data_IF_444693939259
#
_entry.id   IF_444693939259
#
_cell.length_a   1.000
_cell.length_b   1.000
_cell.length_c   1.000
_cell.angle_alpha   90.00
_cell.angle_beta   90.00
_cell.angle_gamma   90.00
#
_symmetry.space_group_name_H-M   'P 1'
#
loop_
_entity.id
_entity.type
_entity.pdbx_description
1 polymer ?
#
# COMPACT_ATOMS: atom_id res chain seq x y z
N UNK A 1 -51.57 19.50 14.71
CA UNK A 1 -50.72 19.46 15.48
C UNK A 1 -49.61 18.07 14.84
N UNK A 2 -48.95 18.19 13.14
CA UNK A 2 -47.39 18.41 13.85
C UNK A 2 -46.76 19.63 12.73
N UNK A 3 -47.13 20.71 12.76
CA UNK A 3 -46.47 22.08 11.98
C UNK A 3 -45.20 22.50 11.72
N UNK A 4 -44.15 21.13 11.98
CA UNK A 4 -42.76 21.35 11.49
C UNK A 4 -42.08 20.86 10.27
N UNK A 5 -42.75 20.10 9.61
CA UNK A 5 -42.37 20.15 7.97
C UNK A 5 -42.06 21.47 7.53
N UNK A 6 -42.70 21.92 7.25
CA UNK A 6 -42.75 23.27 6.46
C UNK A 6 -41.88 24.37 6.98
N UNK A 7 -41.31 24.38 7.94
CA UNK A 7 -40.45 25.59 8.33
C UNK A 7 -38.83 25.63 8.08
N UNK A 8 -38.42 24.20 7.88
CA UNK A 8 -36.85 24.10 7.27
C UNK A 8 -36.85 24.27 5.66
N UNK A 9 -37.82 24.49 4.63
CA UNK A 9 -37.81 25.11 3.33
C UNK A 9 -37.92 26.40 3.22
N UNK A 10 -37.69 27.04 3.82
CA UNK A 10 -37.47 28.76 3.58
C UNK A 10 -36.18 29.39 4.35
N UNK A 11 -35.23 28.71 4.52
CA UNK A 11 -34.25 29.40 5.25
C UNK A 11 -32.37 28.79 4.31
N UNK A 12 -32.51 28.96 3.64
CA UNK A 12 -31.23 29.00 2.25
C UNK A 12 -32.05 29.50 0.70
N UNK A 13 -31.44 30.50 0.86
CA UNK A 13 -31.78 31.52 -0.05
C UNK A 13 -30.80 30.80 -1.21
N UNK A 14 -30.59 29.90 -2.06
CA UNK A 14 -29.89 29.60 -3.11
C UNK A 14 -31.01 28.73 -3.69
N UNK A 15 -30.78 28.98 -5.08
CA UNK A 15 -31.63 28.70 -6.00
C UNK A 15 -31.85 27.35 -6.01
N UNK A 16 -32.71 26.91 -6.49
CA UNK A 16 -32.56 25.19 -6.86
C UNK A 16 -31.68 24.76 -7.65
N UNK A 17 -31.28 25.74 -8.65
CA UNK A 17 -29.92 25.88 -9.40
C UNK A 17 -29.10 25.49 -9.06
N UNK A 18 -28.85 26.16 -7.75
CA UNK A 18 -27.48 26.25 -7.32
C UNK A 18 -27.09 25.39 -6.30
N UNK A 19 -28.31 24.92 -5.65
CA UNK A 19 -28.55 23.33 -4.47
C UNK A 19 -27.73 22.13 -6.07
N UNK A 20 -28.59 22.34 -6.94
CA UNK A 20 -28.70 21.05 -8.17
C UNK A 20 -26.70 21.15 -8.90
N UNK A 21 -26.39 22.45 -8.87
CA UNK A 21 -25.08 22.89 -8.84
C UNK A 21 -24.01 22.33 -8.13
N UNK A 22 -23.71 22.26 -6.42
CA UNK A 22 -23.52 22.31 -5.68
C UNK A 22 -23.01 20.56 -5.68
N UNK A 23 -24.14 19.89 -5.95
CA UNK A 23 -24.35 18.23 -6.04
C UNK A 23 -23.83 17.67 -6.96
N UNK A 24 -23.73 18.64 -8.46
CA UNK A 24 -22.87 18.28 -9.07
C UNK A 24 -21.60 18.19 -8.89
N UNK A 25 -20.94 19.65 -8.74
CA UNK A 25 -19.84 19.79 -8.25
C UNK A 25 -18.86 19.02 -7.14
N UNK A 26 -19.84 18.11 -6.18
CA UNK A 26 -19.66 17.08 -5.22
C UNK A 26 -19.44 15.79 -5.74
N UNK A 27 -20.16 16.02 -6.88
CA UNK A 27 -20.18 14.18 -7.60
C UNK A 27 -19.07 14.09 -8.59
N UNK A 28 -18.59 14.98 -9.37
CA UNK A 28 -17.03 15.22 -9.95
C UNK A 28 -16.35 14.99 -9.21
N UNK A 29 -16.14 15.51 -8.11
CA UNK A 29 -14.92 15.47 -6.93
C UNK A 29 -14.91 14.46 -6.34
N UNK A 30 -16.22 13.49 -5.87
CA UNK A 30 -15.94 11.84 -5.54
C UNK A 30 -15.60 10.96 -6.27
N UNK A 31 -15.69 11.57 -7.95
CA UNK A 31 -15.65 10.74 -8.99
C UNK A 31 -14.31 10.57 -9.68
N UNK A 32 -13.57 11.97 -9.06
CA UNK A 32 -12.08 12.16 -9.71
C UNK A 32 -11.04 11.20 -8.31
N UNK A 33 -11.85 11.25 -7.07
CA UNK A 33 -11.66 10.43 -5.80
C UNK A 33 -10.88 9.29 -5.84
N UNK A 34 -12.33 8.62 -6.74
CA UNK A 34 -12.30 7.70 -7.30
C UNK A 34 -11.41 6.68 -8.00
N UNK A 35 -11.31 7.74 -8.77
CA UNK A 35 -10.35 7.48 -9.99
C UNK A 35 -9.05 7.36 -9.68
N UNK A 36 -8.85 8.53 -8.41
CA UNK A 36 -7.25 8.57 -8.20
C UNK A 36 -6.88 7.26 -7.29
N UNK A 37 -7.94 6.80 -6.24
CA UNK A 37 -7.84 5.83 -5.20
C UNK A 37 -7.80 4.51 -6.51
N UNK A 38 -8.46 4.45 -7.35
CA UNK A 38 -8.30 3.22 -7.90
C UNK A 38 -6.71 2.98 -9.09
N UNK A 39 -6.33 4.12 -9.18
CA UNK A 39 -4.86 4.26 -10.02
C UNK A 39 -3.50 3.94 -8.68
N UNK A 40 -4.01 4.04 -7.68
CA UNK A 40 -3.43 4.18 -6.57
C UNK A 40 -3.00 2.50 -6.33
N UNK A 41 -4.48 1.91 -5.86
CA UNK A 41 -4.79 0.49 -5.88
C UNK A 41 -4.02 -0.13 -6.70
N UNK A 42 -4.10 0.21 -7.94
CA UNK A 42 -3.25 -0.74 -9.25
C UNK A 42 -2.00 -0.45 -9.15
N UNK A 43 -1.84 0.30 -9.25
CA UNK A 43 0.22 0.92 -8.64
C UNK A 43 0.47 0.04 -7.61
N UNK A 44 -0.02 -0.27 -6.24
CA UNK A 44 0.32 -0.92 -5.35
C UNK A 44 -0.11 -2.75 -5.56
N UNK A 45 -0.95 -3.40 -6.58
CA UNK A 45 -0.91 -4.86 -6.96
C UNK A 45 0.07 -4.47 -8.04
N UNK A 46 0.94 -3.50 -8.53
CA UNK A 46 1.96 -4.03 -9.41
C UNK A 46 3.24 -3.79 -8.49
N UNK A 47 3.22 -3.36 -7.58
CA UNK A 47 4.35 -3.12 -6.78
C UNK A 47 4.78 -4.91 -6.30
N UNK A 48 4.06 -5.53 -5.99
CA UNK A 48 4.29 -6.94 -5.67
C UNK A 48 4.40 -7.85 -6.38
N UNK A 49 4.63 -7.79 -7.69
CA UNK A 49 4.84 -8.36 -8.30
C UNK A 49 6.07 -7.78 -9.70
N UNK A 50 6.11 -6.44 -9.24
CA UNK A 50 7.70 -5.76 -9.95
C UNK A 50 8.70 -6.07 -9.24
N UNK A 51 8.99 -6.66 -7.52
CA UNK A 51 9.61 -6.48 -6.83
C UNK A 51 10.66 -7.27 -7.38
N UNK A 52 10.60 -8.27 -8.36
CA UNK A 52 11.66 -8.47 -9.46
C UNK A 52 12.51 -8.00 -10.20
N UNK A 53 11.69 -7.16 -10.69
CA UNK A 53 11.84 -6.57 -12.18
C UNK A 53 12.51 -5.47 -12.38
N UNK A 54 12.72 -4.47 -11.60
CA UNK A 54 13.78 -3.52 -12.05
C UNK A 54 14.55 -3.32 -11.28
N UNK A 55 15.63 -3.66 -10.94
CA UNK A 55 16.53 -3.30 -9.83
C UNK A 55 17.96 -3.40 -11.45
N UNK A 56 17.73 -1.98 -11.76
CA UNK A 56 18.75 -1.60 -12.53
C UNK A 56 19.89 -0.71 -11.65
N UNK A 57 20.26 -1.49 -10.91
CA UNK A 57 21.45 -1.44 -10.15
C UNK A 57 22.64 -0.41 -11.01
N UNK A 58 22.59 1.01 -10.58
CA UNK A 58 23.76 2.13 -10.97
C UNK A 58 24.93 1.36 -10.51
N UNK A 59 25.57 0.42 -10.45
CA UNK A 59 27.02 0.80 -10.08
C UNK A 59 27.97 2.03 -10.19
N UNK A 60 27.85 2.29 -8.53
CA UNK A 60 29.38 3.22 -8.53
C UNK A 60 30.56 3.18 -9.27
N UNK A 61 30.99 4.56 -9.71
CA UNK A 61 32.39 4.18 -10.55
C UNK A 61 33.43 3.15 -10.08
N UNK A 62 33.13 3.15 -8.35
CA UNK A 62 34.29 2.46 -7.77
C UNK A 62 33.85 0.48 -7.73
N UNK A 63 32.52 0.25 -7.95
CA UNK A 63 31.84 -0.89 -7.95
C UNK A 63 31.00 -0.97 -6.72
N UNK A 64 30.71 -2.38 -6.31
CA UNK A 64 29.94 -2.79 -5.20
C UNK A 64 30.73 -4.08 -4.89
N UNK A 65 30.57 -4.12 -2.86
CA UNK A 65 30.32 -5.06 -2.38
C UNK A 65 29.47 -6.26 -2.80
N UNK A 66 30.05 -7.47 -3.66
CA UNK A 66 28.89 -7.57 -3.96
C UNK A 66 28.07 -8.73 -2.52
N UNK A 67 29.01 -9.36 -1.88
CA UNK A 67 28.21 -10.06 -0.45
C UNK A 67 27.62 -9.47 0.50
N UNK A 68 27.89 -7.68 0.75
CA UNK A 68 27.04 -7.07 1.40
C UNK A 68 26.05 -6.16 0.64
N UNK A 69 25.66 -6.45 -0.45
CA UNK A 69 24.52 -6.14 -1.38
C UNK A 69 23.60 -8.07 -1.38
N UNK A 70 24.34 -8.95 -1.48
CA UNK A 70 23.68 -10.51 -1.44
C UNK A 70 22.77 -10.22 0.06
N UNK A 71 23.58 -10.33 1.11
CA UNK A 71 23.49 -10.05 2.26
C UNK A 71 21.91 -9.25 2.84
N UNK A 72 22.51 -7.81 2.21
CA UNK A 72 20.78 -6.73 2.47
C UNK A 72 19.63 -7.28 1.48
N UNK A 73 19.84 -7.57 0.70
CA UNK A 73 18.44 -8.02 -0.16
C UNK A 73 17.81 -9.46 0.69
N UNK A 74 18.56 -10.41 1.05
CA UNK A 74 18.05 -11.30 1.53
C UNK A 74 17.42 -10.81 2.76
N UNK A 75 18.21 -9.89 3.81
CA UNK A 75 17.80 -9.26 5.20
C UNK A 75 16.05 -8.58 4.52
N UNK A 76 15.92 -7.94 3.37
CA UNK A 76 14.98 -7.50 3.32
C UNK A 76 13.81 -8.30 2.95
N UNK A 77 14.24 -9.41 1.70
CA UNK A 77 13.02 -10.57 1.60
C UNK A 77 12.65 -10.86 3.09
N UNK A 78 13.73 -11.53 3.27
CA UNK A 78 12.95 -12.02 4.79
C UNK A 78 11.77 -11.09 5.55
N UNK A 79 12.47 -9.80 5.85
CA UNK A 79 11.23 -8.88 6.44
C UNK A 79 9.89 -8.55 5.60
N UNK A 80 9.82 -9.05 4.53
CA UNK A 80 8.82 -8.55 3.09
C UNK A 80 8.12 -9.95 3.58
N UNK A 81 8.48 -11.23 3.49
CA UNK A 81 8.07 -12.65 3.85
C UNK A 81 7.19 -12.03 5.10
N UNK A 82 8.10 -12.30 6.53
CA UNK A 82 7.07 -11.59 7.47
C UNK A 82 6.73 -10.64 7.95
N UNK A 83 6.20 -9.04 6.91
CA UNK A 83 5.35 -8.66 6.53
C UNK A 83 4.12 -9.28 6.40
N UNK A 84 3.95 -9.96 4.69
CA UNK A 84 3.43 -10.63 4.31
C UNK A 84 1.96 -11.81 4.91
N UNK A 85 3.26 -12.07 6.41
CA UNK A 85 2.66 -13.57 6.93
C UNK A 85 2.08 -12.47 8.61
N UNK A 86 2.13 -12.02 8.68
CA UNK A 86 2.12 -11.26 10.39
C UNK A 86 3.35 -11.74 10.99
N UNK A 87 4.23 -12.03 11.03
CA UNK A 87 5.11 -12.69 11.60
C UNK A 87 5.30 -13.99 12.05
N UNK A 88 4.48 -14.69 10.68
CA UNK A 88 4.24 -15.92 11.32
C UNK A 88 5.88 -16.94 10.62
N UNK A 89 7.09 -17.11 11.10
CA UNK A 89 7.56 -17.28 10.70
C UNK A 89 8.06 -18.82 10.10
N UNK A 90 7.13 -19.68 10.45
CA UNK A 90 6.57 -20.48 9.58
C UNK A 90 6.04 -20.51 8.17
N UNK A 91 5.01 -19.91 8.14
CA UNK A 91 4.38 -19.48 7.17
C UNK A 91 5.32 -18.41 6.04
N UNK A 92 6.24 -17.39 6.67
CA UNK A 92 7.22 -17.31 5.96
C UNK A 92 8.01 -17.56 5.50
N UNK A 93 8.34 -18.90 5.72
CA UNK A 93 9.32 -19.94 5.05
C UNK A 93 9.03 -20.39 4.13
N UNK A 94 7.56 -21.08 4.75
CA UNK A 94 6.85 -21.34 3.82
C UNK A 94 6.74 -20.81 1.94
N UNK A 95 6.68 -19.39 2.52
CA UNK A 95 6.25 -18.32 1.09
C UNK A 95 7.90 -18.42 0.80
N UNK A 96 9.08 -18.33 1.33
CA UNK A 96 10.02 -17.83 0.84
C UNK A 96 10.61 -19.47 0.22
N UNK A 97 9.98 -20.60 0.12
CA UNK A 97 10.32 -21.89 -0.36
C UNK A 97 11.65 -22.54 0.64
N UNK A 98 11.88 -22.49 1.70
CA UNK A 98 13.00 -22.69 2.61
C UNK A 98 12.82 -23.28 3.70
N UNK A 99 13.48 -24.46 4.73
CA UNK A 99 13.37 -24.83 5.75
C UNK A 99 13.26 -23.47 6.87
N UNK A 100 12.02 -23.99 7.58
CA UNK A 100 11.42 -22.94 8.65
C UNK A 100 12.76 -22.75 9.46
N UNK A 101 13.86 -23.66 9.94
CA UNK A 101 14.95 -24.12 10.96
C UNK A 101 15.66 -22.69 10.39
N UNK A 102 15.93 -23.10 9.00
CA UNK A 102 16.99 -22.16 8.00
C UNK A 102 16.47 -20.41 8.00
N UNK A 103 15.50 -20.24 8.20
CA UNK A 103 14.98 -18.69 8.46
C UNK A 103 15.27 -18.50 9.82
N UNK A 104 14.64 -18.98 10.98
CA UNK A 104 15.02 -18.63 12.27
C UNK A 104 16.48 -18.70 12.42
N UNK A 105 17.44 -19.45 12.09
CA UNK A 105 18.32 -19.12 11.97
C UNK A 105 19.28 -17.77 11.07
N UNK A 106 18.69 -17.53 10.07
CA UNK A 106 18.82 -16.45 9.65
C UNK A 106 18.27 -15.31 10.74
N UNK A 107 17.30 -15.30 10.81
CA UNK A 107 16.84 -14.09 11.69
C UNK A 107 17.50 -13.57 12.82
N UNK A 108 17.79 -14.75 13.40
CA UNK A 108 18.75 -14.72 14.70
C UNK A 108 20.23 -14.40 14.65
N UNK A 109 20.62 -14.91 14.03
CA UNK A 109 21.90 -14.34 12.86
C UNK A 109 22.31 -12.95 12.61
N UNK A 110 21.33 -12.67 11.90
CA UNK A 110 21.09 -10.96 11.60
C UNK A 110 19.84 -10.35 12.29
N UNK A 111 19.87 -10.34 13.62
CA UNK A 111 18.95 -9.91 14.21
C UNK A 111 17.79 -9.62 13.69
N UNK A 112 16.86 -9.59 12.64
CA UNK A 112 16.01 -9.05 12.25
C UNK A 112 14.85 -9.10 13.33
N UNK A 113 14.20 -7.93 12.84
CA UNK A 113 13.14 -7.83 13.39
C UNK A 113 11.91 -7.30 12.33
N UNK A 114 10.87 -7.64 12.95
CA UNK A 114 9.32 -7.72 11.89
C UNK A 114 8.84 -6.84 12.36
#
# INVERSE_FOLDING_TARGET
MNTNLKTIALSNGNSSAEQENEISTLGEVVSSLNRAAHVLQSLKDVETNQLFKNFELQFPKDGIDFYRAKKLYEINLIKQALRATQGHQAKAAKLLRMRTSTLNSFIKRHRISY
#
